data_IF_413498641785
#
_entry.id   IF_413498641785
#
_cell.length_a   1.000
_cell.length_b   1.000
_cell.length_c   1.000
_cell.angle_alpha   90.00
_cell.angle_beta   90.00
_cell.angle_gamma   90.00
#
_symmetry.space_group_name_H-M   'P 1'
#
loop_
_entity.id
_entity.type
_entity.pdbx_description
1 polymer ?
#
# COMPACT_ATOMS: atom_id res chain seq x y z
N UNK A 1 -1.99 11.29 -9.71
CA UNK A 1 -3.47 11.55 -9.82
C UNK A 1 -3.30 12.80 -8.41
N UNK A 2 -4.20 13.58 -8.52
CA UNK A 2 -4.26 14.88 -7.79
C UNK A 2 -5.56 14.87 -7.37
N UNK A 3 -5.28 14.86 -6.53
CA UNK A 3 -7.02 14.90 -5.32
C UNK A 3 -6.75 16.06 -4.06
N UNK A 4 -7.69 16.67 -3.90
CA UNK A 4 -7.85 17.93 -2.90
C UNK A 4 -9.21 17.44 -2.25
N UNK A 5 -9.33 17.09 -1.16
CA UNK A 5 -10.14 17.00 -0.42
C UNK A 5 -10.53 18.19 0.61
N UNK A 6 -11.93 18.39 0.59
CA UNK A 6 -12.55 19.57 1.53
C UNK A 6 -12.99 19.30 2.31
N UNK A 7 -13.00 19.90 3.64
CA UNK A 7 -13.54 19.76 4.91
C UNK A 7 -13.66 17.94 5.39
N UNK A 8 -12.21 17.46 5.36
CA UNK A 8 -12.27 16.42 6.05
C UNK A 8 -11.99 16.81 7.46
N UNK A 9 -10.52 16.12 8.15
CA UNK A 9 -10.40 16.15 9.64
C UNK A 9 -9.74 18.12 9.63
N UNK A 10 -9.54 18.23 8.76
CA UNK A 10 -8.55 19.87 8.08
C UNK A 10 -9.52 19.95 6.96
N UNK A 11 -9.58 21.54 7.04
CA UNK A 11 -10.43 22.55 5.83
C UNK A 11 -9.89 22.21 4.49
N UNK A 12 -8.00 21.56 3.78
CA UNK A 12 -8.01 21.30 2.98
C UNK A 12 -6.78 20.02 2.93
N UNK A 13 -6.61 19.16 2.13
CA UNK A 13 -6.05 18.42 1.90
C UNK A 13 -5.57 17.73 0.76
N UNK A 14 -4.70 18.18 0.33
CA UNK A 14 -3.62 17.55 -1.10
C UNK A 14 -3.50 16.73 -0.98
N UNK A 15 -3.11 16.04 -2.36
CA UNK A 15 -3.08 14.49 -2.50
C UNK A 15 -2.49 14.14 -3.55
N UNK A 16 -1.27 14.30 -4.06
CA UNK A 16 -0.67 13.66 -5.06
C UNK A 16 -0.21 11.92 -5.00
N UNK A 17 -0.54 10.98 -6.01
CA UNK A 17 -0.52 9.40 -6.17
C UNK A 17 0.08 9.69 -7.29
N UNK A 18 1.31 8.71 -6.87
CA UNK A 18 1.72 8.29 -8.76
C UNK A 18 2.20 6.76 -8.26
N UNK A 19 2.25 6.06 -9.07
CA UNK A 19 2.69 4.54 -9.28
C UNK A 19 4.36 4.59 -9.55
N UNK A 20 4.66 3.20 -8.77
CA UNK A 20 5.99 3.24 -8.54
C UNK A 20 6.57 4.22 -7.42
N UNK A 21 7.84 3.88 -7.27
CA UNK A 21 8.45 4.92 -6.42
C UNK A 21 9.38 6.17 -7.44
N UNK A 22 8.22 6.83 -6.57
CA UNK A 22 8.17 8.81 -7.49
C UNK A 22 7.86 9.76 -6.15
N UNK A 23 8.38 9.12 -5.15
CA UNK A 23 7.71 10.79 -3.49
C UNK A 23 8.13 11.76 -3.88
N UNK A 24 10.12 12.01 -4.65
CA UNK A 24 10.04 13.26 -4.59
C UNK A 24 9.20 13.68 -5.74
N UNK A 25 8.67 13.28 -7.01
CA UNK A 25 7.67 13.75 -7.67
C UNK A 25 6.43 14.20 -7.44
N UNK A 26 5.76 12.96 -6.49
CA UNK A 26 4.67 12.68 -6.00
C UNK A 26 4.57 14.46 -5.01
N UNK A 27 5.40 14.73 -4.26
CA UNK A 27 5.90 16.09 -3.18
C UNK A 27 5.56 17.30 -3.95
N UNK A 28 6.70 17.22 -5.31
CA UNK A 28 6.60 18.49 -5.93
C UNK A 28 5.43 18.70 -6.79
N UNK A 29 4.45 17.83 -6.90
CA UNK A 29 3.30 18.09 -7.60
C UNK A 29 2.47 18.87 -6.44
N UNK A 30 2.52 18.29 -5.36
CA UNK A 30 1.32 18.57 -4.19
C UNK A 30 2.28 19.95 -3.63
N UNK A 31 3.49 20.56 -3.74
CA UNK A 31 3.32 21.53 -3.87
C UNK A 31 3.29 22.53 -3.93
N UNK A 32 3.33 22.35 -5.51
CA UNK A 32 3.15 23.07 -6.80
C UNK A 32 1.63 23.51 -6.56
N UNK A 33 0.54 22.52 -5.96
CA UNK A 33 -0.65 22.77 -5.87
C UNK A 33 -0.86 23.26 -4.47
N UNK A 34 0.02 23.69 -3.88
CA UNK A 34 -0.16 24.36 -2.52
C UNK A 34 0.26 25.49 -2.63
N UNK A 35 1.62 26.05 -3.68
CA UNK A 35 1.87 27.36 -3.81
C UNK A 35 0.47 28.31 -4.11
N UNK A 36 0.12 27.27 -5.25
CA UNK A 36 -1.29 28.06 -6.30
C UNK A 36 -2.41 28.22 -5.15
N UNK A 37 -2.52 27.41 -3.94
CA UNK A 37 -3.76 27.88 -3.11
C UNK A 37 -3.37 28.64 -2.27
N UNK A 38 -2.13 28.87 -2.10
CA UNK A 38 -1.75 29.81 -1.11
C UNK A 38 -1.78 31.42 -1.36
N UNK A 39 -1.76 31.31 -2.50
CA UNK A 39 -2.40 32.59 -3.66
C UNK A 39 -3.27 33.27 -3.49
N UNK A 40 -4.61 32.28 -2.81
CA UNK A 40 -5.67 32.95 -2.78
C UNK A 40 -6.30 32.61 -1.55
N UNK A 41 -5.51 31.81 -0.51
CA UNK A 41 -6.22 31.53 0.51
C UNK A 41 -5.20 31.40 1.54
N UNK A 42 -5.47 32.52 3.03
CA UNK A 42 -4.58 32.28 3.89
C UNK A 42 -4.99 31.10 4.49
N UNK A 43 -3.44 30.46 4.95
CA UNK A 43 -2.96 29.31 5.82
C UNK A 43 -2.68 29.68 6.92
N UNK A 44 -3.85 28.78 8.16
CA UNK A 44 -3.44 28.83 9.53
C UNK A 44 -2.18 28.81 10.19
N UNK A 45 -1.07 29.37 10.24
CA UNK A 45 0.18 29.29 10.41
C UNK A 45 0.73 30.01 11.52
N UNK A 46 1.61 28.92 12.22
CA UNK A 46 2.39 29.74 13.90
C UNK A 46 3.77 29.58 13.41
N UNK A 47 4.69 30.62 13.88
CA UNK A 47 5.80 30.83 13.61
C UNK A 47 6.79 29.83 14.79
N UNK A 48 6.31 28.55 15.78
CA UNK A 48 6.98 27.97 16.13
C UNK A 48 5.95 25.81 15.99
N UNK A 49 4.95 26.73 15.83
CA UNK A 49 4.20 25.48 15.75
C UNK A 49 3.83 24.52 14.15
N UNK A 50 4.48 25.68 13.51
CA UNK A 50 4.15 25.45 11.65
C UNK A 50 2.24 25.55 11.25
N UNK A 51 2.08 24.90 10.41
CA UNK A 51 0.51 24.76 10.09
C UNK A 51 0.17 24.24 11.21
N UNK A 52 -1.36 25.12 11.36
CA UNK A 52 -1.76 24.46 12.79
C UNK A 52 -3.48 23.29 11.65
N UNK A 53 -3.43 22.25 12.90
CA UNK A 53 -4.64 21.39 12.08
C UNK A 53 -5.07 20.48 13.20
N UNK A 54 -6.24 20.22 13.34
CA UNK A 54 -6.87 19.41 13.77
C UNK A 54 -6.74 18.10 14.57
N UNK A 55 -5.06 17.55 13.73
CA UNK A 55 -4.80 16.12 14.46
C UNK A 55 -3.56 16.61 14.71
N UNK A 56 -3.00 16.04 15.94
CA UNK A 56 -1.79 16.02 16.44
C UNK A 56 -0.84 15.59 15.75
N UNK A 57 -0.64 14.94 14.95
CA UNK A 57 0.21 14.02 14.34
C UNK A 57 0.53 14.88 13.06
N UNK A 58 -0.15 15.82 12.64
CA UNK A 58 -0.07 16.32 10.97
C UNK A 58 0.49 18.15 11.88
N UNK A 59 0.90 18.63 13.02
CA UNK A 59 1.33 19.60 13.03
C UNK A 59 2.69 19.77 12.54
N UNK A 60 2.94 21.05 12.24
CA UNK A 60 4.42 21.39 11.74
C UNK A 60 4.14 21.86 10.34
N UNK A 61 4.81 20.52 9.79
CA UNK A 61 4.64 20.69 8.12
C UNK A 61 3.44 20.12 7.45
N UNK A 62 2.25 19.71 8.27
CA UNK A 62 1.36 19.22 8.04
C UNK A 62 1.56 18.03 6.51
N UNK A 63 3.00 17.59 6.47
CA UNK A 63 2.73 16.32 5.70
C UNK A 63 2.83 15.08 6.24
N UNK A 64 2.31 14.13 5.36
CA UNK A 64 2.66 13.06 5.18
C UNK A 64 2.64 12.15 4.10
N UNK A 65 4.29 12.41 3.50
CA UNK A 65 5.06 11.49 2.62
C UNK A 65 4.46 9.68 2.79
N UNK A 66 4.15 8.58 1.85
CA UNK A 66 3.84 7.36 2.09
C UNK A 66 4.51 6.84 0.78
N UNK A 67 4.75 5.69 0.76
CA UNK A 67 5.63 4.68 -0.17
C UNK A 67 4.19 3.04 0.56
N UNK A 68 4.04 2.50 -0.42
CA UNK A 68 3.40 1.42 -0.93
C UNK A 68 4.41 0.39 -1.49
N UNK A 69 4.75 -0.98 -0.23
CA UNK A 69 5.08 -1.74 -1.11
C UNK A 69 4.69 -3.03 -0.99
N UNK A 70 5.17 -4.16 -1.59
CA UNK A 70 5.00 -5.50 -1.55
C UNK A 70 5.70 -6.33 -1.03
N UNK A 71 5.80 -7.02 -0.32
CA UNK A 71 7.37 -7.66 0.82
C UNK A 71 6.65 -8.72 0.65
N UNK A 72 6.35 -9.63 -0.16
CA UNK A 72 5.64 -11.11 0.27
C UNK A 72 7.21 -12.17 0.57
N UNK A 73 8.66 -11.90 0.16
CA UNK A 73 9.62 -12.39 0.37
C UNK A 73 9.83 -12.36 1.44
N UNK A 74 10.19 -10.92 2.43
CA UNK A 74 10.14 -10.96 3.65
C UNK A 74 9.23 -11.00 4.73
N UNK A 75 8.34 -11.09 4.11
CA UNK A 75 7.12 -11.78 5.20
C UNK A 75 7.37 -13.56 5.16
N UNK A 76 7.58 -14.12 3.97
CA UNK A 76 7.88 -15.67 3.60
C UNK A 76 9.08 -16.11 4.85
N UNK A 77 10.09 -15.73 4.65
CA UNK A 77 11.36 -15.67 5.79
C UNK A 77 11.11 -15.33 6.96
N UNK A 78 10.24 -14.98 7.34
CA UNK A 78 9.95 -14.21 9.14
C UNK A 78 10.30 -13.03 9.22
N UNK A 79 10.96 -12.32 8.42
CA UNK A 79 12.35 -11.23 8.72
C UNK A 79 11.10 -9.91 8.56
N UNK A 80 10.40 -9.89 8.88
CA UNK A 80 9.22 -8.75 8.69
C UNK A 80 8.90 -7.77 9.78
N UNK A 81 9.13 -8.50 10.80
CA UNK A 81 8.56 -7.83 11.92
C UNK A 81 9.80 -7.04 12.48
N UNK A 82 11.37 -7.69 12.66
CA UNK A 82 12.53 -7.41 12.52
C UNK A 82 12.63 -5.12 11.95
N UNK A 83 11.95 -5.81 10.73
CA UNK A 83 12.16 -4.12 9.35
C UNK A 83 11.17 -3.65 10.62
N UNK A 84 9.45 -3.78 10.75
CA UNK A 84 8.89 -3.38 11.46
C UNK A 84 9.51 -2.34 12.46
N UNK A 85 10.04 -3.06 13.30
CA UNK A 85 10.91 -2.27 14.90
C UNK A 85 11.99 -1.65 14.22
N UNK A 86 12.36 -1.53 13.27
CA UNK A 86 14.01 -0.83 13.15
C UNK A 86 13.22 0.41 12.64
N UNK A 87 11.58 0.35 11.58
CA UNK A 87 11.84 1.64 11.39
C UNK A 87 10.93 2.45 11.51
N UNK A 88 10.38 1.77 13.00
CA UNK A 88 9.78 2.63 14.03
C UNK A 88 11.04 3.62 14.88
N UNK A 89 11.68 2.76 15.08
CA UNK A 89 13.05 3.72 16.17
C UNK A 89 13.80 4.77 14.83
N UNK A 90 13.37 4.74 14.26
CA UNK A 90 13.60 6.11 13.11
C UNK A 90 12.43 6.81 12.52
N UNK A 91 11.64 6.36 13.24
CA UNK A 91 10.33 7.63 13.60
C UNK A 91 9.60 7.79 11.93
N UNK A 92 9.58 6.32 11.56
CA UNK A 92 8.34 5.77 10.35
C UNK A 92 7.73 4.97 10.93
N UNK A 93 6.70 4.92 10.59
CA UNK A 93 5.33 4.18 10.74
C UNK A 93 5.34 2.94 9.28
N UNK A 94 4.97 1.94 9.73
CA UNK A 94 4.69 0.48 8.62
C UNK A 94 3.60 -0.03 8.97
N UNK A 95 2.63 0.23 7.98
CA UNK A 95 0.81 -0.47 8.51
C UNK A 95 0.74 -1.82 6.97
N UNK A 96 -0.03 -2.21 7.50
CA UNK A 96 -0.47 -3.45 6.49
C UNK A 96 -1.74 -2.30 5.56
N UNK A 97 -2.11 -2.21 4.34
CA UNK A 97 -2.77 -1.55 3.52
C UNK A 97 -4.05 -2.21 4.12
N UNK A 98 -3.90 -3.52 3.84
CA UNK A 98 -5.45 -4.41 3.99
C UNK A 98 -5.60 -5.15 5.64
N UNK A 99 -6.22 -5.52 5.81
CA UNK A 99 -6.54 -6.10 7.58
C UNK A 99 -6.81 -5.56 8.45
N UNK A 100 -7.32 -5.79 9.80
CA UNK A 100 -7.07 -5.16 10.77
C UNK A 100 -6.24 -5.54 11.76
N UNK A 101 -5.84 -4.19 12.50
CA UNK A 101 -4.71 -4.32 13.20
C UNK A 101 -3.41 -4.73 12.91
N UNK A 102 -2.87 -6.32 13.17
CA UNK A 102 -1.21 -6.40 13.10
C UNK A 102 -1.26 -7.62 11.45
N UNK A 103 -2.13 -7.53 11.32
CA UNK A 103 -2.34 -8.39 10.03
C UNK A 103 -2.18 -7.86 8.91
N UNK A 104 -1.12 -8.55 7.97
CA UNK A 104 -0.77 -7.39 6.80
C UNK A 104 -1.38 -8.45 5.57
N UNK A 105 -2.79 -8.23 5.23
CA UNK A 105 -3.19 -9.28 3.94
C UNK A 105 -2.86 -8.87 2.66
N UNK A 106 -2.00 -9.62 1.78
CA UNK A 106 -1.43 -9.74 0.38
C UNK A 106 -0.25 -9.12 0.46
N UNK A 107 0.40 -8.63 1.54
CA UNK A 107 1.85 -8.39 2.11
C UNK A 107 2.24 -7.22 1.34
N UNK A 108 1.02 -6.10 1.44
CA UNK A 108 0.76 -4.98 0.84
C UNK A 108 1.07 -3.97 2.18
N UNK A 109 2.43 -3.06 2.26
CA UNK A 109 2.38 -2.45 3.08
C UNK A 109 2.55 -1.11 2.84
N UNK A 110 2.08 -0.08 3.28
CA UNK A 110 2.87 1.09 3.94
C UNK A 110 3.87 1.97 4.62
N UNK A 111 4.39 2.52 4.30
CA UNK A 111 5.42 3.00 4.75
C UNK A 111 5.39 4.57 5.20
N UNK A 112 5.23 5.42 6.14
CA UNK A 112 4.89 6.61 5.85
C UNK A 112 5.91 7.55 7.39
N UNK A 113 5.90 8.61 7.04
CA UNK A 113 6.62 9.27 8.17
C UNK A 113 5.42 9.83 9.59
N UNK A 114 6.20 9.61 10.90
CA UNK A 114 5.32 10.00 12.29
C UNK A 114 5.76 11.19 12.55
N UNK A 115 7.05 11.85 12.39
CA UNK A 115 7.28 12.84 12.90
C UNK A 115 7.27 14.12 11.72
N UNK A 116 6.46 15.30 12.08
CA UNK A 116 6.05 16.09 10.88
C UNK A 116 6.33 17.64 11.48
N UNK A 117 6.68 17.41 12.83
CA UNK A 117 7.07 18.95 13.37
C UNK A 117 8.53 18.59 13.68
N UNK A 118 9.62 19.79 13.39
CA UNK A 118 10.87 20.27 13.58
C UNK A 118 12.17 19.06 12.69
N UNK A 119 11.67 18.72 11.11
CA UNK A 119 12.38 18.36 10.04
C UNK A 119 11.30 19.41 9.10
N UNK A 120 12.36 19.57 7.85
CA UNK A 120 11.43 20.13 6.56
C UNK A 120 10.98 18.91 6.06
N UNK A 121 10.08 19.17 4.86
CA UNK A 121 9.34 18.30 3.96
C UNK A 121 10.37 17.82 2.76
N UNK A 122 11.42 18.36 2.58
CA UNK A 122 12.65 17.80 1.96
C UNK A 122 13.15 16.58 2.73
N UNK A 123 13.62 16.81 3.89
CA UNK A 123 14.04 15.42 4.93
C UNK A 123 13.11 14.77 5.02
N UNK A 124 11.98 15.21 5.47
CA UNK A 124 10.67 13.60 5.55
C UNK A 124 10.70 12.82 4.33
N UNK A 125 10.75 13.77 3.36
CA UNK A 125 10.64 13.06 1.97
C UNK A 125 12.03 11.96 1.38
N UNK A 126 13.51 12.96 1.75
CA UNK A 126 14.18 12.15 2.25
C UNK A 126 14.71 10.56 2.65
N UNK A 127 13.98 11.18 4.14
CA UNK A 127 14.13 9.89 4.92
C UNK A 127 12.94 8.87 4.40
N UNK A 128 11.94 9.01 3.86
CA UNK A 128 11.16 7.79 3.04
C UNK A 128 11.75 7.67 1.89
N UNK A 129 12.66 8.14 1.29
CA UNK A 129 13.21 7.98 -0.09
C UNK A 129 13.96 6.44 0.33
N UNK A 130 15.18 7.05 1.00
CA UNK A 130 16.32 6.19 1.82
C UNK A 130 15.58 5.12 2.56
N UNK A 131 14.96 5.14 3.50
CA UNK A 131 14.59 3.54 3.98
C UNK A 131 13.70 2.88 3.44
N UNK A 132 12.78 3.55 2.31
CA UNK A 132 11.92 2.60 1.42
C UNK A 132 12.60 1.87 0.28
N UNK A 133 14.16 2.66 0.29
CA UNK A 133 15.04 1.56 -0.81
C UNK A 133 15.61 0.64 0.02
N UNK A 134 16.37 1.00 0.89
CA UNK A 134 16.62 0.02 1.55
C UNK A 134 15.86 -1.55 1.84
N UNK A 135 14.71 -1.45 2.35
CA UNK A 135 13.58 -2.39 2.31
C UNK A 135 13.63 -3.03 1.09
N UNK A 136 12.93 -2.31 0.04
CA UNK A 136 13.25 -2.68 -1.39
C UNK A 136 14.45 -3.69 -1.71
N UNK A 137 15.24 -3.32 -1.57
CA UNK A 137 16.65 -4.05 -1.72
C UNK A 137 16.84 -5.33 -0.65
N UNK A 138 16.14 -5.12 0.63
CA UNK A 138 16.30 -6.59 1.28
C UNK A 138 15.21 -7.21 1.04
N UNK A 139 13.94 -6.80 0.34
CA UNK A 139 12.88 -7.83 -0.54
C UNK A 139 13.66 -8.55 -1.53
N UNK A 140 14.90 -7.96 -2.50
CA UNK A 140 14.99 -8.75 -3.34
C UNK A 140 15.87 -9.33 -3.19
N UNK A 141 16.78 -8.97 -2.48
CA UNK A 141 17.94 -10.14 -1.43
C UNK A 141 17.38 -11.31 -1.06
N UNK A 142 15.77 -11.43 -0.28
CA UNK A 142 15.02 -12.29 0.26
C UNK A 142 14.67 -12.97 -0.69
N UNK A 143 14.39 -12.04 -2.11
CA UNK A 143 13.89 -13.43 -3.72
C UNK A 143 14.46 -14.34 -3.73
N UNK A 144 15.63 -13.52 -3.93
CA UNK A 144 16.88 -14.36 -4.47
C UNK A 144 17.26 -16.01 -3.74
N UNK A 145 17.21 -15.04 -2.35
CA UNK A 145 17.62 -17.05 -1.83
C UNK A 145 16.21 -17.73 -1.78
N UNK A 146 14.84 -16.48 -1.36
CA UNK A 146 13.99 -18.20 -1.39
C UNK A 146 14.03 -18.73 -3.17
N UNK A 147 14.38 -18.12 -4.24
CA UNK A 147 14.63 -18.80 -5.40
C UNK A 147 15.98 -19.77 -5.63
N UNK A 148 16.82 -19.49 -4.87
CA UNK A 148 18.08 -20.36 -5.05
C UNK A 148 18.13 -21.65 -4.01
N UNK A 149 17.05 -21.27 -2.57
CA UNK A 149 16.89 -22.37 -2.37
C UNK A 149 15.61 -23.56 -2.49
N UNK A 150 14.83 -23.14 -2.95
CA UNK A 150 12.98 -23.17 -2.98
C UNK A 150 12.45 -23.34 -4.52
N UNK A 151 13.16 -23.06 -5.53
CA UNK A 151 12.74 -22.74 -6.90
C UNK A 151 11.33 -23.41 -7.32
N UNK A 152 11.38 -24.87 -7.05
CA UNK A 152 10.06 -25.46 -7.39
C UNK A 152 9.02 -25.67 -6.61
N UNK A 153 9.37 -25.80 -5.25
CA UNK A 153 8.62 -24.99 -4.25
C UNK A 153 7.58 -24.03 -4.45
N UNK A 154 8.49 -22.60 -4.63
CA UNK A 154 8.05 -21.52 -4.98
C UNK A 154 6.76 -22.08 -5.93
N UNK A 155 7.45 -22.22 -7.62
CA UNK A 155 7.00 -22.60 -8.70
C UNK A 155 5.11 -23.24 -8.13
N UNK A 156 5.59 -24.57 -7.67
CA UNK A 156 4.12 -25.12 -7.22
C UNK A 156 3.22 -24.45 -6.01
N UNK A 157 3.89 -23.84 -5.31
CA UNK A 157 2.67 -22.30 -4.42
C UNK A 157 2.24 -21.40 -5.49
N UNK A 158 3.16 -20.99 -6.40
CA UNK A 158 2.23 -19.75 -7.76
C UNK A 158 1.11 -21.14 -8.42
N UNK A 159 1.55 -21.91 -8.74
CA UNK A 159 0.57 -22.54 -9.47
C UNK A 159 -0.30 -23.09 -8.93
N UNK A 160 -0.57 -23.85 -7.72
CA UNK A 160 -1.48 -24.04 -6.51
C UNK A 160 -2.70 -22.45 -6.10
N UNK A 161 -1.70 -21.39 -6.09
CA UNK A 161 -2.42 -19.90 -5.91
C UNK A 161 -3.08 -20.03 -7.28
N UNK A 162 -2.80 -19.81 -8.47
CA UNK A 162 -3.20 -19.47 -9.42
C UNK A 162 -4.70 -20.71 -9.43
N UNK A 163 -4.30 -21.80 -9.81
CA UNK A 163 -5.28 -23.05 -9.79
C UNK A 163 -6.33 -22.60 -8.71
N UNK A 164 -6.39 -21.97 -7.80
CA UNK A 164 -7.69 -21.83 -6.08
C UNK A 164 -8.17 -20.60 -7.08
N UNK A 165 -7.60 -20.05 -7.73
CA UNK A 165 -8.31 -18.57 -7.87
C UNK A 165 -9.08 -18.51 -9.29
N UNK A 166 -8.39 -19.55 -10.35
CA UNK A 166 -9.23 -19.56 -11.38
C UNK A 166 -10.46 -20.56 -11.63
N UNK A 167 -10.41 -21.48 -9.95
CA UNK A 167 -11.94 -22.35 -9.49
C UNK A 167 -12.26 -22.51 -8.52
N UNK A 168 -12.16 -21.95 -7.47
CA UNK A 168 -12.80 -21.68 -6.24
C UNK A 168 -14.04 -21.26 -6.87
N UNK A 169 -15.38 -21.85 -6.03
CA UNK A 169 -16.56 -20.77 -5.92
C UNK A 169 -16.96 -20.18 -4.87
N UNK A 170 -16.28 -20.18 -3.56
CA UNK A 170 -16.63 -19.36 -2.40
C UNK A 170 -14.54 -19.35 -1.93
N UNK A 171 -14.83 -17.75 -1.94
CA UNK A 171 -13.45 -17.16 -1.40
C UNK A 171 -13.60 -16.12 -0.20
N UNK A 172 -12.54 -16.24 0.77
CA UNK A 172 -12.68 -14.79 2.21
C UNK A 172 -11.82 -13.67 1.14
N UNK A 173 -12.33 -12.88 1.79
CA UNK A 173 -11.26 -11.36 1.93
C UNK A 173 -9.71 -12.12 2.11
N UNK A 174 -9.52 -12.80 3.31
CA UNK A 174 -7.89 -12.82 3.35
C UNK A 174 -7.74 -13.70 2.84
N UNK A 175 -7.98 -14.88 2.09
CA UNK A 175 -7.28 -16.02 1.22
C UNK A 175 -7.39 -15.46 -0.09
N UNK A 176 -8.70 -14.36 -0.73
CA UNK A 176 -7.90 -13.47 -1.57
C UNK A 176 -7.03 -12.88 -1.81
N UNK A 177 -6.68 -11.81 -0.67
CA UNK A 177 -5.32 -11.30 -0.79
C UNK A 177 -4.14 -12.24 -0.65
N UNK A 178 -4.30 -12.95 -0.29
CA UNK A 178 -2.83 -14.22 0.13
C UNK A 178 -2.83 -14.34 -0.95
N UNK A 179 -3.60 -15.31 -2.11
CA UNK A 179 -3.48 -15.59 -3.15
C UNK A 179 -3.33 -14.85 -4.55
N UNK A 180 -3.75 -13.43 -4.47
CA UNK A 180 -3.25 -12.62 -5.03
C UNK A 180 -1.63 -12.34 -5.03
N UNK A 181 -1.42 -12.25 -3.94
CA UNK A 181 0.11 -11.53 -3.51
C UNK A 181 0.94 -13.08 -3.93
N UNK A 182 0.60 -14.20 -3.71
CA UNK A 182 1.42 -15.12 -4.44
C UNK A 182 1.30 -15.41 -5.91
N UNK A 183 0.47 -14.67 -6.94
CA UNK A 183 0.24 -14.77 -8.10
C UNK A 183 1.02 -13.52 -8.40
N UNK A 184 0.85 -12.19 -7.77
CA UNK A 184 2.34 -11.38 -7.40
C UNK A 184 3.43 -11.36 -7.64
N UNK A 185 3.89 -11.91 -6.97
CA UNK A 185 5.60 -12.80 -6.73
C UNK A 185 5.48 -13.50 -7.77
N UNK A 186 4.95 -14.68 -7.93
CA UNK A 186 4.83 -14.99 -9.37
C UNK A 186 5.51 -14.77 -10.98
N UNK A 187 4.67 -13.70 -10.68
CA UNK A 187 4.99 -12.85 -11.95
C UNK A 187 6.26 -11.70 -11.84
N UNK A 188 6.80 -11.50 -10.93
CA UNK A 188 7.71 -10.30 -10.56
C UNK A 188 9.08 -11.58 -10.68
N UNK A 189 8.61 -12.79 -10.24
CA UNK A 189 9.55 -13.71 -10.45
C UNK A 189 9.71 -14.63 -11.72
N UNK A 190 8.85 -14.34 -12.67
CA UNK A 190 8.70 -15.24 -13.79
C UNK A 190 8.55 -16.20 -14.00
N UNK A 191 7.44 -16.81 -13.35
CA UNK A 191 6.82 -18.22 -13.43
C UNK A 191 5.00 -17.94 -13.81
N UNK A 192 4.53 -16.67 -13.60
CA UNK A 192 3.68 -16.27 -14.44
C UNK A 192 3.96 -15.47 -14.68
N UNK A 193 3.75 -15.72 -16.37
CA UNK A 193 3.14 -14.81 -17.81
C UNK A 193 1.64 -14.03 -17.65
N UNK A 194 1.94 -13.22 -18.78
CA UNK A 194 0.32 -12.59 -19.49
C UNK A 194 -0.94 -12.29 -18.60
N UNK A 195 0.09 -11.39 -17.29
CA UNK A 195 -1.04 -10.69 -16.50
C UNK A 195 0.06 -9.26 -16.35
N UNK A 196 -1.05 -8.75 -15.40
CA UNK A 196 -0.30 -7.29 -15.23
C UNK A 196 -0.40 -6.78 -14.11
N UNK A 197 0.68 -6.07 -13.64
CA UNK A 197 0.11 -5.34 -12.51
C UNK A 197 -0.91 -4.63 -12.01
N UNK A 198 -1.29 -3.74 -13.18
CA UNK A 198 -3.02 -2.88 -12.83
C UNK A 198 -3.97 -3.97 -12.02
N UNK A 199 -3.86 -5.41 -13.51
CA UNK A 199 -5.31 -6.09 -13.57
C UNK A 199 -5.23 -6.80 -11.94
N UNK A 200 -3.97 -7.01 -11.32
CA UNK A 200 -4.13 -7.43 -9.76
C UNK A 200 -4.56 -6.43 -8.93
N UNK A 201 -4.07 -5.25 -9.03
CA UNK A 201 -4.26 -4.20 -8.21
C UNK A 201 -6.08 -3.88 -8.36
N UNK A 202 -6.66 -4.00 -9.97
CA UNK A 202 -7.91 -3.86 -9.76
C UNK A 202 -8.86 -5.25 -9.10
N UNK A 203 -8.33 -6.47 -9.15
CA UNK A 203 -9.09 -7.42 -8.59
C UNK A 203 -8.86 -6.92 -7.13
N UNK A 204 -7.27 -6.80 -6.62
CA UNK A 204 -7.47 -6.76 -4.94
C UNK A 204 -8.70 -5.96 -5.03
N UNK A 205 -8.90 -4.64 -5.41
CA UNK A 205 -9.95 -3.31 -5.16
C UNK A 205 -11.31 -4.06 -5.05
N UNK A 206 -11.61 -4.57 -6.28
CA UNK A 206 -12.95 -5.04 -6.87
C UNK A 206 -13.45 -5.92 -5.59
N UNK A 207 -12.47 -7.12 -5.39
CA UNK A 207 -13.01 -7.92 -4.33
C UNK A 207 -13.14 -7.73 -2.76
N UNK A 208 -13.22 -6.48 -2.62
CA UNK A 208 -12.92 -5.92 -0.96
C UNK A 208 -14.60 -5.65 -0.84
N UNK A 209 -14.79 -6.32 0.52
CA UNK A 209 -16.24 -6.38 0.90
C UNK A 209 -17.42 -5.29 0.39
N UNK A 210 -16.71 -4.12 0.81
CA UNK A 210 -17.47 -2.68 0.04
C UNK A 210 -17.82 -2.88 -1.29
N UNK A 211 -16.80 -3.27 -2.07
CA UNK A 211 -16.80 -3.20 -3.36
C UNK A 211 -17.61 -4.07 -4.01
N UNK A 212 -17.87 -5.31 -3.19
CA UNK A 212 -18.53 -6.38 -3.65
C UNK A 212 -20.10 -5.92 -3.65
N UNK A 213 -20.32 -5.69 -2.76
CA UNK A 213 -21.68 -4.68 -2.12
C UNK A 213 -22.14 -3.54 -2.79
N UNK A 214 -21.15 -2.63 -3.56
CA UNK A 214 -21.71 -1.68 -4.32
C UNK A 214 -21.95 -2.36 -6.09
N UNK A 215 -21.31 -3.36 -6.32
CA UNK A 215 -21.38 -4.28 -7.32
C UNK A 215 -22.91 -4.83 -7.27
N UNK A 216 -23.18 -5.45 -6.01
CA UNK A 216 -24.63 -6.28 -6.40
C UNK A 216 -25.70 -5.28 -6.10
N UNK A 217 -25.49 -3.94 -5.70
CA UNK A 217 -26.23 -2.85 -5.14
C UNK A 217 -27.48 -2.97 -3.87
N UNK A 218 -26.58 -3.88 -3.33
CA UNK A 218 -27.50 -4.71 -1.60
C UNK A 218 -26.39 -4.87 -0.92
N UNK A 219 -26.74 -4.75 0.68
CA UNK A 219 -26.03 -5.56 1.63
C UNK A 219 -25.87 -6.90 1.54
N UNK A 220 -24.88 -7.22 1.70
CA UNK A 220 -24.88 -8.91 1.49
C UNK A 220 -24.06 -9.21 2.69
N UNK A 221 -24.51 -10.70 3.02
CA UNK A 221 -24.20 -12.21 3.91
C UNK A 221 -22.94 -11.94 3.62
N UNK A 222 -21.72 -12.15 4.72
CA UNK A 222 -20.29 -12.45 4.30
C UNK A 222 -20.21 -13.56 3.30
N UNK A 223 -21.33 -14.57 3.74
CA UNK A 223 -21.16 -16.07 2.45
C UNK A 223 -21.16 -15.55 1.18
N UNK A 224 -22.26 -14.80 1.23
CA UNK A 224 -23.01 -14.23 -0.30
C UNK A 224 -21.64 -13.81 -1.02
N UNK A 225 -20.97 -12.33 -0.39
CA UNK A 225 -19.62 -11.62 -0.65
C UNK A 225 -18.71 -12.68 -1.07
N UNK A 226 -18.56 -14.32 -0.68
CA UNK A 226 -17.74 -14.99 -0.84
C UNK A 226 -17.36 -15.42 -1.83
N UNK A 227 -19.21 -15.80 -2.50
CA UNK A 227 -19.42 -16.46 -3.23
C UNK A 227 -18.96 -15.94 -4.68
N UNK A 228 -19.39 -14.25 -4.72
CA UNK A 228 -19.78 -13.17 -5.82
C UNK A 228 -17.80 -12.84 -5.58
N UNK A 229 -17.52 -12.65 -4.55
CA UNK A 229 -15.58 -12.21 -4.69
C UNK A 229 -14.87 -13.53 -5.81
N UNK A 230 -15.06 -14.49 -5.75
CA UNK A 230 -14.88 -16.15 -6.49
C UNK A 230 -15.06 -15.91 -7.45
N UNK A 231 -16.34 -15.18 -7.69
CA UNK A 231 -16.55 -15.10 -9.34
C UNK A 231 -15.72 -14.10 -10.00
N UNK A 232 -15.88 -12.66 -9.62
CA UNK A 232 -15.34 -11.38 -9.67
C UNK A 232 -13.82 -11.77 -10.12
N UNK A 233 -12.97 -12.76 -9.38
CA UNK A 233 -11.42 -13.44 -9.64
C UNK A 233 -11.84 -14.11 -11.08
N UNK A 234 -12.65 -15.44 -10.74
CA UNK A 234 -12.12 -16.02 -11.95
C UNK A 234 -12.96 -15.46 -13.49
N UNK A 235 -13.57 -14.52 -13.22
CA UNK A 235 -14.06 -14.13 -14.89
C UNK A 235 -12.97 -12.47 -15.14
N UNK A 236 -12.15 -12.52 -14.04
CA UNK A 236 -10.92 -11.42 -14.68
C UNK A 236 -9.51 -11.97 -15.33
N UNK A 237 -9.10 -13.02 -14.28
CA UNK A 237 -8.05 -14.13 -14.23
C UNK A 237 -8.26 -15.09 -15.62
#
# INVERSE_FOLDING_TARGET
MISIMINEEDHIRIQSILPGFQVNKAWSIANEVDDVLEEALDYTYDEKLGYLTCCPTNVGTGMRASAMIHLPALNMIGNISKILQAVTQIGLTIRGLYGEGTEFLGNLFQISNQITLGLSEEEIVGNINAVTSQIVEKEREARNILLNNNRIQLEDKFWRSWGILKNARVMTSQEAMKLLSDIRLGMDLNFIENLTVPLLNEIMIETQPASIQKYAGEELTPEARDIIRAEIIRGKL
#
